data_IF_507591365311
#
_entry.id   IF_507591365311
#
_cell.length_a   1.000
_cell.length_b   1.000
_cell.length_c   1.000
_cell.angle_alpha   90.00
_cell.angle_beta   90.00
_cell.angle_gamma   90.00
#
_symmetry.space_group_name_H-M   'P 1'
#
loop_
_entity.id
_entity.type
_entity.pdbx_description
1 polymer ?
#
# COMPACT_ATOMS: atom_id res chain seq x y z
N UNK A 1 6.45 -14.42 5.11
CA UNK A 1 5.22 -13.21 5.45
C UNK A 1 4.44 -13.54 3.73
N UNK A 2 3.06 -13.19 4.53
CA UNK A 2 2.33 -13.63 2.67
C UNK A 2 1.34 -12.74 2.33
N UNK A 3 0.44 -13.32 1.48
CA UNK A 3 -0.69 -11.86 0.93
C UNK A 3 -1.42 -12.49 1.84
N UNK A 4 -2.15 -10.92 2.21
CA UNK A 4 -3.03 -11.29 3.37
C UNK A 4 -4.49 -11.67 2.22
N UNK A 5 -5.71 -12.32 3.04
CA UNK A 5 -6.64 -12.35 2.55
C UNK A 5 -7.50 -12.27 3.22
N UNK A 6 -8.49 -11.25 2.71
CA UNK A 6 -9.96 -10.28 3.11
C UNK A 6 -10.78 -11.08 3.50
N UNK A 7 -11.73 -10.59 4.91
CA UNK A 7 -12.47 -11.14 5.14
C UNK A 7 -13.71 -11.12 4.22
N UNK A 8 -14.70 -12.17 4.19
CA UNK A 8 -16.05 -12.01 3.00
C UNK A 8 -16.56 -10.48 2.99
N UNK A 9 -17.02 -9.74 3.84
CA UNK A 9 -17.58 -8.63 3.74
C UNK A 9 -16.60 -7.34 3.24
N UNK A 10 -15.02 -7.59 3.73
CA UNK A 10 -14.09 -6.57 2.64
C UNK A 10 -13.84 -6.92 1.41
N UNK A 11 -14.01 -8.30 1.19
CA UNK A 11 -14.09 -8.73 -0.14
C UNK A 11 -14.90 -7.95 -1.25
N UNK A 12 -16.23 -8.05 -1.00
CA UNK A 12 -17.69 -7.35 -1.65
C UNK A 12 -17.19 -5.97 -1.33
N UNK A 13 -16.97 -5.70 -0.88
CA UNK A 13 -16.42 -3.92 -0.64
C UNK A 13 -15.40 -3.35 -1.56
N UNK A 14 -14.00 -4.28 -1.40
CA UNK A 14 -13.46 -4.51 -2.63
C UNK A 14 -13.79 -4.54 -4.30
N UNK A 15 -14.84 -5.60 -4.64
CA UNK A 15 -15.15 -5.69 -5.38
C UNK A 15 -16.30 -4.97 -5.92
N UNK A 16 -16.89 -4.04 -5.21
CA UNK A 16 -17.71 -3.11 -5.97
C UNK A 16 -16.85 -1.79 -6.70
N UNK A 17 -15.56 -1.51 -5.58
CA UNK A 17 -14.27 -0.62 -6.30
C UNK A 17 -14.00 -0.92 -7.53
N UNK A 18 -13.61 -1.92 -7.80
CA UNK A 18 -12.49 -2.88 -9.05
C UNK A 18 -13.56 -2.45 -10.11
N UNK A 19 -13.15 -2.76 -11.27
CA UNK A 19 -14.05 -2.39 -12.57
C UNK A 19 -14.33 -4.36 -13.22
N UNK A 20 -14.84 -4.07 -13.94
CA UNK A 20 -15.72 -5.51 -13.83
C UNK A 20 -14.79 -6.23 -15.00
N UNK A 21 -13.71 -5.98 -15.38
CA UNK A 21 -12.92 -6.88 -16.27
C UNK A 21 -11.62 -7.20 -14.87
N UNK A 22 -11.10 -6.55 -13.77
CA UNK A 22 -10.49 -7.08 -12.88
C UNK A 22 -11.21 -8.39 -11.98
N UNK A 23 -10.42 -9.70 -11.81
CA UNK A 23 -10.65 -10.76 -11.13
C UNK A 23 -9.58 -10.64 -9.94
N UNK A 24 -8.55 -9.97 -9.62
CA UNK A 24 -7.36 -9.87 -8.56
C UNK A 24 -8.20 -9.35 -7.60
N UNK A 25 -7.90 -9.92 -6.43
CA UNK A 25 -7.87 -9.48 -4.78
C UNK A 25 -6.87 -9.35 -3.68
N UNK A 26 -5.96 -9.90 -4.43
CA UNK A 26 -4.13 -9.94 -3.49
C UNK A 26 -3.30 -10.29 -4.23
N UNK A 27 -2.46 -9.32 -5.67
CA UNK A 27 -2.69 -7.97 -5.07
C UNK A 27 -4.00 -7.52 -6.27
N UNK A 28 -4.21 -6.64 -5.57
CA UNK A 28 -5.00 -5.55 -5.94
C UNK A 28 -4.69 -4.59 -7.45
N UNK A 29 -5.00 -4.96 -8.17
CA UNK A 29 -4.69 -4.65 -9.83
C UNK A 29 -5.80 -4.02 -10.70
N UNK A 30 -5.59 -1.93 -10.63
CA UNK A 30 -6.98 -0.80 -11.07
C UNK A 30 -6.42 -1.20 -12.62
N UNK A 31 -5.44 -1.69 -13.21
CA UNK A 31 -5.13 -1.42 -14.37
C UNK A 31 -4.51 -0.35 -15.32
N UNK A 32 -5.11 0.45 -16.19
CA UNK A 32 -5.04 1.81 -16.40
C UNK A 32 -6.01 2.82 -15.73
N UNK A 33 -7.23 2.50 -14.74
CA UNK A 33 -8.37 3.24 -13.77
C UNK A 33 -7.83 3.34 -12.48
N UNK A 34 -6.72 3.12 -12.06
CA UNK A 34 -6.24 3.66 -10.67
C UNK A 34 -5.91 5.27 -10.41
N UNK A 35 -6.94 6.06 -9.98
CA UNK A 35 -6.53 6.68 -9.15
C UNK A 35 -6.06 7.45 -7.88
N UNK A 36 -6.39 8.23 -7.14
CA UNK A 36 -5.44 8.48 -5.62
C UNK A 36 -6.82 8.19 -4.94
N UNK A 37 -8.38 8.21 -5.01
CA UNK A 37 -9.27 8.12 -4.30
C UNK A 37 -9.73 6.73 -4.39
N UNK A 38 -9.52 5.96 -5.19
CA UNK A 38 -9.68 4.59 -5.54
C UNK A 38 -8.84 3.55 -5.03
N UNK A 39 -7.17 4.38 -4.80
CA UNK A 39 -6.01 3.92 -4.00
C UNK A 39 -6.26 3.79 -2.93
N UNK A 40 -6.67 5.21 -2.02
CA UNK A 40 -7.03 5.35 -0.79
C UNK A 40 -8.44 4.59 -0.24
N UNK A 41 -9.27 4.12 -1.09
CA UNK A 41 -10.27 3.87 -0.66
C UNK A 41 -10.43 2.19 -0.26
N UNK A 42 -9.18 1.60 -1.40
CA UNK A 42 -9.01 0.37 -1.52
C UNK A 42 -7.90 -0.01 -0.01
N UNK A 43 -6.89 1.04 0.47
CA UNK A 43 -5.98 1.21 1.35
C UNK A 43 -6.83 0.77 2.96
N UNK A 44 -7.99 1.60 2.30
CA UNK A 44 -9.11 1.33 3.99
C UNK A 44 -9.98 0.78 3.92
N UNK A 45 -10.61 -0.33 2.83
CA UNK A 45 -10.79 -1.67 2.92
C UNK A 45 -10.04 -2.72 3.67
N UNK A 46 -8.57 -2.50 3.52
CA UNK A 46 -7.60 -3.18 4.06
C UNK A 46 -7.33 -3.20 5.18
N UNK A 47 -6.75 -1.36 5.90
CA UNK A 47 -6.98 -1.19 6.99
C UNK A 47 -8.19 -1.79 8.31
N UNK A 48 -9.43 -1.85 7.70
CA UNK A 48 -9.75 -2.54 8.58
C UNK A 48 -10.13 -4.26 8.91
N UNK A 49 -9.34 -5.09 7.61
CA UNK A 49 -8.95 -6.41 8.08
C UNK A 49 -7.80 -6.29 8.99
N UNK A 50 -8.26 -7.47 9.48
CA UNK A 50 -7.90 -8.30 10.65
C UNK A 50 -6.28 -9.09 10.02
N UNK A 51 -6.81 -9.61 9.03
CA UNK A 51 -5.54 -10.10 8.15
C UNK A 51 -4.43 -9.47 7.37
N UNK A 52 -4.80 -7.77 7.21
CA UNK A 52 -4.06 -7.15 6.58
C UNK A 52 -2.51 -6.30 7.88
N UNK A 53 -1.66 -6.67 7.46
CA UNK A 53 -0.73 -6.36 8.51
C UNK A 53 0.43 -5.10 7.96
N UNK A 54 0.34 -5.09 6.56
CA UNK A 54 0.97 -4.01 5.69
C UNK A 54 0.54 -3.76 4.28
N UNK A 55 1.16 -2.65 3.94
CA UNK A 55 0.97 -2.35 2.77
C UNK A 55 2.09 -2.14 1.83
N UNK A 56 1.59 -2.88 0.41
CA UNK A 56 2.66 -2.58 -0.83
C UNK A 56 1.67 -1.71 -1.69
N UNK A 57 2.27 -0.54 -2.07
CA UNK A 57 1.58 0.00 -3.12
C UNK A 57 2.30 0.44 -4.25
N UNK A 58 1.96 0.06 -5.21
CA UNK A 58 3.02 0.55 -6.79
C UNK A 58 1.63 1.29 -7.03
N UNK A 59 2.44 2.81 -7.40
CA UNK A 59 1.81 3.63 -7.96
C UNK A 59 2.25 4.22 -9.44
N UNK A 60 1.66 4.86 -10.25
CA UNK A 60 2.29 5.67 -11.16
C UNK A 60 2.83 7.00 -11.00
N UNK A 61 4.12 7.21 -11.48
CA UNK A 61 4.97 8.33 -11.65
C UNK A 61 4.47 9.76 -11.94
N UNK A 62 3.54 9.85 -13.39
CA UNK A 62 3.22 10.68 -14.32
C UNK A 62 2.59 11.24 -13.54
N UNK A 63 1.25 10.78 -12.17
CA UNK A 63 0.33 11.35 -11.11
C UNK A 63 0.69 11.17 -9.67
N UNK A 64 1.53 11.11 -9.55
CA UNK A 64 2.41 10.73 -8.29
C UNK A 64 1.78 11.24 -7.11
N UNK A 65 2.02 13.16 -7.51
CA UNK A 65 1.43 13.84 -6.49
C UNK A 65 0.11 14.09 -5.75
N UNK A 66 -0.82 13.55 -7.18
CA UNK A 66 -2.25 13.26 -6.74
C UNK A 66 -2.54 12.68 -5.64
N UNK A 67 -1.83 11.17 -5.55
CA UNK A 67 -1.49 10.31 -4.27
C UNK A 67 -1.29 10.92 -3.37
N UNK A 68 -0.17 11.75 -3.00
CA UNK A 68 0.13 12.85 -1.52
C UNK A 68 -1.34 13.04 -0.43
N UNK A 69 -2.21 13.91 -0.69
CA UNK A 69 -2.73 14.24 0.22
C UNK A 69 -3.81 12.97 0.62
N UNK A 70 -3.95 12.32 -0.57
CA UNK A 70 -5.21 10.78 -0.48
C UNK A 70 -4.54 9.74 0.78
N UNK A 71 -3.67 9.62 0.47
CA UNK A 71 -2.82 8.45 1.14
C UNK A 71 -2.07 9.02 2.52
N UNK A 72 -1.72 10.53 2.40
CA UNK A 72 -1.11 11.24 4.05
C UNK A 72 -2.58 11.13 4.53
N UNK A 73 -4.18 11.03 4.37
CA UNK A 73 -5.30 11.46 5.34
C UNK A 73 -5.52 10.23 5.73
N UNK A 74 -4.94 8.83 5.49
CA UNK A 74 -5.52 7.74 5.49
C UNK A 74 -5.04 7.31 7.22
N UNK A 75 -5.94 6.76 8.00
CA UNK A 75 -5.73 6.74 9.74
C UNK A 75 -5.62 4.95 9.10
N UNK A 76 -3.77 4.75 8.91
CA UNK A 76 -3.16 3.17 9.05
C UNK A 76 -3.74 2.36 10.31
N UNK A 77 -3.97 2.98 11.41
CA UNK A 77 -4.12 2.26 12.68
C UNK A 77 -2.76 1.34 12.71
N UNK A 78 -1.97 2.04 12.77
CA UNK A 78 -0.02 1.61 12.43
C UNK A 78 0.23 0.22 12.02
N UNK A 79 -0.63 0.30 10.78
CA UNK A 79 -0.21 -0.55 10.20
C UNK A 79 0.97 -0.36 8.82
N UNK A 80 1.81 -0.52 8.66
CA UNK A 80 3.07 0.56 7.95
C UNK A 80 2.78 0.00 6.23
N UNK A 81 2.80 1.30 5.67
CA UNK A 81 2.62 1.61 4.42
C UNK A 81 4.19 1.82 3.45
N UNK A 82 4.51 1.06 2.60
CA UNK A 82 5.97 1.42 1.50
C UNK A 82 4.72 1.72 -0.05
N UNK A 83 5.30 2.90 -0.52
CA UNK A 83 4.92 2.77 -1.75
C UNK A 83 6.44 2.55 -2.45
N UNK A 84 5.83 1.78 -4.04
CA UNK A 84 7.11 1.55 -4.96
C UNK A 84 6.62 2.51 -5.98
N UNK A 85 7.51 3.32 -6.67
CA UNK A 85 7.38 4.07 -7.97
C UNK A 85 8.43 3.39 -8.92
N UNK A 86 8.33 3.11 -9.99
CA UNK A 86 8.91 3.19 -11.60
C UNK A 86 9.59 3.92 -11.98
N UNK A 87 10.52 4.11 -11.83
CA UNK A 87 11.14 5.56 -12.37
C UNK A 87 10.95 6.77 -11.59
N UNK A 88 10.98 6.71 -10.47
CA UNK A 88 10.91 7.39 -9.15
C UNK A 88 11.77 9.22 -9.28
N UNK A 89 12.59 8.75 -10.23
CA UNK A 89 13.76 9.58 -10.16
C UNK A 89 13.17 10.85 -11.51
N UNK A 90 11.94 10.11 -12.41
CA UNK A 90 11.25 10.93 -13.16
C UNK A 90 10.38 12.02 -12.05
N UNK A 91 9.99 11.69 -11.29
CA UNK A 91 9.00 12.33 -10.49
C UNK A 91 9.46 12.57 -8.59
N UNK A 92 10.34 13.17 -8.79
CA UNK A 92 11.58 13.58 -7.69
C UNK A 92 10.17 14.47 -6.74
N UNK A 93 9.50 15.43 -6.97
CA UNK A 93 8.83 16.54 -6.39
C UNK A 93 7.69 15.17 -5.45
N UNK A 94 7.07 14.45 -6.19
CA UNK A 94 6.04 13.84 -5.81
C UNK A 94 6.58 13.26 -4.69
N UNK A 95 7.94 12.30 -4.70
CA UNK A 95 8.85 11.64 -4.03
C UNK A 95 8.99 12.22 -2.77
N UNK A 96 9.36 13.78 -2.89
CA UNK A 96 9.87 13.91 -2.07
C UNK A 96 9.08 14.34 -0.68
N UNK A 97 7.33 14.72 -1.26
CA UNK A 97 6.46 14.98 -0.43
C UNK A 97 5.75 13.74 0.01
N UNK A 98 5.64 12.55 -0.78
CA UNK A 98 4.92 11.95 -0.38
C UNK A 98 6.07 11.07 1.12
N UNK A 99 7.28 11.23 0.75
CA UNK A 99 8.42 11.36 2.24
C UNK A 99 8.17 11.96 3.18
N UNK A 100 8.29 13.08 2.80
CA UNK A 100 7.30 14.47 3.78
C UNK A 100 6.30 13.79 4.81
N UNK A 101 5.66 13.12 3.87
CA UNK A 101 4.30 12.78 4.25
C UNK A 101 4.15 11.18 5.30
N UNK A 102 5.29 11.15 5.58
CA UNK A 102 6.16 9.82 6.81
C UNK A 102 5.97 8.30 5.88
N UNK A 103 5.44 7.96 4.18
CA UNK A 103 5.46 7.44 3.22
C UNK A 103 6.75 7.03 2.39
N UNK A 104 7.51 5.95 2.48
CA UNK A 104 9.16 5.31 2.10
C UNK A 104 8.33 5.20 0.37
N UNK A 105 9.38 5.80 -0.53
CA UNK A 105 9.43 5.29 -1.63
C UNK A 105 10.54 4.57 -2.46
N UNK A 106 10.25 3.67 -3.10
CA UNK A 106 11.45 2.64 -3.55
C UNK A 106 11.02 2.87 -5.04
N UNK A 107 12.14 2.33 -5.70
CA UNK A 107 12.13 2.07 -7.38
C UNK A 107 11.58 0.81 -7.68
N UNK A 108 11.61 -0.01 -6.56
CA UNK A 108 10.86 -1.43 -7.27
C UNK A 108 10.52 -2.18 -6.11
N UNK A 109 9.52 -3.06 -6.22
CA UNK A 109 8.92 -3.86 -5.75
C UNK A 109 9.21 -4.88 -4.69
N UNK A 110 10.94 -5.35 -5.62
CA UNK A 110 11.32 -6.43 -4.47
C UNK A 110 12.16 -5.32 -3.31
N UNK A 111 12.57 -4.32 -3.86
CA UNK A 111 13.11 -3.51 -2.05
C UNK A 111 12.17 -2.90 -1.69
N UNK A 112 10.88 -2.66 -1.69
CA UNK A 112 9.76 -2.76 -0.93
C UNK A 112 9.59 -4.28 -0.18
N UNK A 113 9.30 -5.23 -0.84
CA UNK A 113 9.44 -7.16 -0.16
C UNK A 113 10.57 -7.00 0.99
N UNK A 114 12.00 -6.55 0.55
CA UNK A 114 12.92 -7.11 1.36
C UNK A 114 12.98 -5.86 2.58
N UNK A 115 12.54 -4.56 2.20
CA UNK A 115 12.64 -3.72 3.73
C UNK A 115 11.49 -4.17 4.52
N UNK A 116 10.01 -4.83 3.75
CA UNK A 116 8.62 -5.32 4.43
C UNK A 116 9.17 -6.44 5.59
N UNK A 117 10.23 -7.59 5.19
CA UNK A 117 11.05 -8.84 5.31
C UNK A 117 11.47 -8.21 6.69
N UNK A 118 12.56 -6.96 6.67
CA UNK A 118 13.52 -6.50 7.69
C UNK A 118 12.36 -6.05 8.70
N UNK A 119 11.43 -5.34 8.69
CA UNK A 119 10.52 -4.68 9.69
C UNK A 119 9.96 -5.92 10.48
N UNK A 120 9.37 -7.19 9.46
CA UNK A 120 8.69 -8.15 10.03
C UNK A 120 9.58 -9.04 11.28
N UNK A 121 10.68 -9.30 10.78
CA UNK A 121 12.23 -9.55 11.63
C UNK A 121 12.12 -9.24 12.86
N UNK A 122 12.11 -7.78 12.73
CA UNK A 122 12.60 -6.93 13.60
C UNK A 122 11.31 -6.42 14.76
N UNK A 123 10.32 -6.46 14.24
CA UNK A 123 8.70 -6.81 15.02
C UNK A 123 8.94 -8.36 15.28
N UNK A 124 9.24 -9.83 15.13
CA UNK A 124 9.00 -10.48 16.00
C UNK A 124 9.92 -10.90 16.53
N UNK A 125 11.25 -10.39 16.69
CA UNK A 125 12.53 -10.39 17.54
C UNK A 125 12.14 -9.83 18.80
N UNK A 126 11.54 -8.18 18.72
CA UNK A 126 11.18 -7.37 19.66
C UNK A 126 10.15 -8.22 20.80
N UNK A 127 9.03 -8.69 19.70
CA UNK A 127 7.44 -9.32 20.25
C UNK A 127 8.10 -10.68 21.21
N UNK A 128 9.31 -11.33 20.81
CA UNK A 128 9.97 -12.31 21.64
C UNK A 128 10.26 -12.01 23.03
N UNK A 129 11.48 -10.53 22.97
CA UNK A 129 11.95 -10.16 24.27
C UNK A 129 11.27 -9.57 24.93
N UNK A 130 9.94 -9.53 24.66
CA UNK A 130 8.87 -9.02 25.65
C UNK A 130 7.82 -9.59 26.09
N UNK A 131 7.80 -10.91 25.75
CA UNK A 131 7.16 -11.68 26.31
C UNK A 131 7.77 -12.87 27.44
#
# INVERSE_FOLDING_TARGET
>A
MRLSELEGHLKERLKNLLPDYVSGMNPVDFTFSQDAETVKKTIEIGVDSQDVSSFIVVLQAEILESYVDALQSIDYKGKPIIACVAGKEFAMQGVIEMEKAGIPVFSTPEAVADALAIMYRHNKRVKRERA
#
